data_IF_156267863570
#
_entry.id   IF_156267863570
#
_cell.length_a   1.000
_cell.length_b   1.000
_cell.length_c   1.000
_cell.angle_alpha   90.00
_cell.angle_beta   90.00
_cell.angle_gamma   90.00
#
_symmetry.space_group_name_H-M   'P 1'
#
loop_
_entity.id
_entity.type
_entity.pdbx_description
1 polymer ?
#
# COMPACT_ATOMS: atom_id res chain seq x y z
N UNK A 1 29.99 45.42 -52.35
CA UNK A 1 28.90 44.91 -53.37
C UNK A 1 28.87 43.43 -52.52
N UNK A 2 27.98 42.98 -52.34
CA UNK A 2 26.34 42.22 -52.14
C UNK A 2 27.08 41.24 -50.50
N UNK A 3 26.24 41.26 -49.77
CA UNK A 3 25.05 40.74 -49.82
C UNK A 3 24.96 39.63 -49.32
N UNK A 4 24.83 38.59 -48.44
CA UNK A 4 24.36 37.47 -48.00
C UNK A 4 24.01 37.37 -46.63
N UNK A 5 22.24 37.29 -46.19
CA UNK A 5 21.59 36.67 -45.13
C UNK A 5 22.38 36.47 -44.25
N UNK A 6 21.76 37.02 -43.26
CA UNK A 6 21.34 36.66 -42.06
C UNK A 6 20.04 35.92 -41.69
N UNK A 7 20.48 34.38 -41.41
CA UNK A 7 19.29 33.35 -41.17
C UNK A 7 19.51 32.98 -39.57
N UNK A 8 18.44 33.69 -38.67
CA UNK A 8 18.06 33.44 -37.63
C UNK A 8 17.68 32.27 -37.83
N UNK A 9 18.09 31.12 -37.28
CA UNK A 9 16.94 29.88 -36.76
C UNK A 9 16.43 29.97 -35.59
N UNK A 10 15.07 30.61 -35.41
CA UNK A 10 14.78 30.90 -34.55
C UNK A 10 14.17 29.29 -34.33
N UNK A 11 14.65 28.42 -33.55
CA UNK A 11 14.24 27.46 -32.90
C UNK A 11 13.43 27.86 -31.85
N UNK A 12 11.64 27.38 -32.79
CA UNK A 12 10.77 27.06 -31.76
C UNK A 12 10.82 25.83 -31.12
N UNK A 13 11.19 25.69 -30.20
CA UNK A 13 11.17 24.58 -29.34
C UNK A 13 9.44 24.72 -28.70
N UNK A 14 8.76 23.90 -29.91
CA UNK A 14 7.55 22.98 -29.08
C UNK A 14 8.22 22.09 -27.85
N UNK A 15 8.29 22.77 -26.81
CA UNK A 15 8.51 21.71 -25.45
C UNK A 15 7.09 20.73 -25.74
N UNK A 16 7.11 19.89 -25.76
CA UNK A 16 5.53 18.75 -25.59
C UNK A 16 5.30 18.98 -23.89
N UNK A 17 4.32 19.54 -24.03
CA UNK A 17 4.20 19.67 -22.32
C UNK A 17 3.99 18.44 -22.15
N UNK A 18 4.50 17.47 -21.33
CA UNK A 18 4.71 16.08 -20.83
C UNK A 18 2.89 16.27 -19.64
N UNK A 19 2.13 15.88 -20.62
CA UNK A 19 1.07 15.66 -20.05
C UNK A 19 0.83 14.61 -18.92
N UNK A 20 1.12 14.84 -17.76
CA UNK A 20 1.03 13.53 -16.48
C UNK A 20 -0.38 13.47 -16.69
N UNK A 21 -0.85 12.48 -17.45
CA UNK A 21 -1.93 11.42 -17.66
C UNK A 21 -1.90 10.97 -16.11
N UNK A 22 -1.96 11.63 -15.18
CA UNK A 22 -2.23 10.88 -13.90
C UNK A 22 -3.58 9.85 -14.50
N UNK A 23 -2.87 8.54 -14.61
CA UNK A 23 -3.77 7.77 -14.72
C UNK A 23 -4.76 7.29 -13.38
N UNK A 24 -5.62 7.47 -13.32
CA UNK A 24 -6.38 6.87 -12.16
C UNK A 24 -6.39 5.35 -12.96
N UNK A 25 -5.84 4.79 -12.55
CA UNK A 25 -5.84 3.03 -12.89
C UNK A 25 -6.94 2.60 -11.53
N UNK A 26 -8.47 2.43 -12.14
CA UNK A 26 -9.40 2.08 -11.01
C UNK A 26 -9.13 0.67 -11.58
N UNK A 27 -8.79 -0.40 -10.54
CA UNK A 27 -8.63 -1.88 -10.90
C UNK A 27 -9.85 -2.58 -10.30
N UNK A 28 -10.66 -3.09 -11.56
CA UNK A 28 -11.89 -4.03 -11.54
C UNK A 28 -11.67 -5.23 -10.93
N UNK A 29 -10.53 -5.93 -10.94
CA UNK A 29 -10.10 -6.78 -10.78
C UNK A 29 -10.46 -7.04 -9.12
N UNK A 30 -11.48 -8.36 -9.05
CA UNK A 30 -11.88 -8.97 -7.62
C UNK A 30 -10.99 -9.80 -7.28
N UNK A 31 -10.04 -9.68 -6.15
CA UNK A 31 -9.58 -10.83 -6.04
C UNK A 31 -10.13 -11.25 -4.29
N UNK A 32 -9.24 -12.57 -3.83
CA UNK A 32 -9.78 -13.30 -3.00
C UNK A 32 -9.80 -12.09 -2.01
N UNK A 33 -11.67 -12.30 -1.04
CA UNK A 33 -12.14 -11.39 -0.15
C UNK A 33 -11.04 -11.44 1.15
N UNK A 34 -10.38 -12.57 1.56
CA UNK A 34 -9.89 -12.70 2.78
C UNK A 34 -8.26 -11.62 2.42
N UNK A 35 -7.79 -11.65 1.49
CA UNK A 35 -6.80 -10.82 0.95
C UNK A 35 -7.37 -9.07 1.00
N UNK A 36 -8.15 -9.35 0.58
CA UNK A 36 -9.00 -8.01 0.05
C UNK A 36 -9.51 -7.08 1.46
N UNK A 37 -9.68 -8.20 2.46
CA UNK A 37 -9.75 -7.92 3.91
C UNK A 37 -8.88 -7.22 5.15
N UNK A 38 -7.27 -7.88 4.38
CA UNK A 38 -6.31 -8.00 5.15
C UNK A 38 -5.27 -7.01 4.27
N UNK A 39 -5.75 -6.16 3.52
CA UNK A 39 -5.22 -5.36 2.62
C UNK A 39 -4.33 -4.52 3.25
N UNK A 40 -4.57 -3.49 4.15
CA UNK A 40 -3.46 -2.69 5.16
C UNK A 40 -2.64 -3.33 5.70
N UNK A 41 -2.72 -4.77 6.34
CA UNK A 41 -1.75 -5.59 6.78
C UNK A 41 -0.90 -5.93 6.13
N UNK A 42 -1.25 -6.08 4.40
CA UNK A 42 -0.30 -6.63 4.11
C UNK A 42 0.42 -5.47 3.33
N UNK A 43 0.22 -4.47 3.61
CA UNK A 43 0.81 -2.99 3.17
C UNK A 43 1.76 -2.52 4.33
N UNK A 44 1.49 -2.93 5.64
CA UNK A 44 1.81 -2.91 6.72
C UNK A 44 3.36 -3.82 6.92
N UNK A 45 2.79 -5.13 6.58
CA UNK A 45 4.37 -6.00 6.40
C UNK A 45 5.32 -5.59 5.63
N UNK A 46 4.95 -5.26 4.63
CA UNK A 46 5.95 -4.69 3.45
C UNK A 46 6.64 -3.43 4.00
N UNK A 47 6.02 -2.32 4.52
CA UNK A 47 6.54 -1.10 5.15
C UNK A 47 7.58 -1.18 6.53
N UNK A 48 7.01 -2.31 7.18
CA UNK A 48 7.84 -2.90 8.36
C UNK A 48 9.46 -3.33 7.81
N UNK A 49 8.70 -4.47 6.65
CA UNK A 49 10.27 -5.00 6.18
C UNK A 49 10.90 -4.02 5.40
N UNK A 50 10.65 -2.65 4.47
CA UNK A 50 11.75 -2.00 3.92
C UNK A 50 12.06 -1.22 4.90
N UNK A 51 11.29 -0.65 6.12
CA UNK A 51 12.23 0.39 7.79
C UNK A 51 12.99 -0.65 8.46
N UNK A 52 13.16 -1.74 7.64
CA UNK A 52 14.21 -2.84 8.68
C UNK A 52 13.56 -2.97 9.97
N UNK A 53 12.32 -3.33 10.60
CA UNK A 53 11.82 -3.49 11.76
C UNK A 53 11.79 -4.85 11.91
N UNK A 54 11.32 -5.31 10.53
CA UNK A 54 11.09 -6.84 10.62
C UNK A 54 12.04 -7.38 9.33
N UNK A 55 12.18 -8.65 9.47
CA UNK A 55 13.57 -9.38 8.90
C UNK A 55 12.71 -10.54 8.11
N UNK A 56 13.58 -10.78 6.90
CA UNK A 56 13.07 -12.18 5.99
C UNK A 56 13.03 -13.52 7.29
N UNK A 57 13.52 -13.60 8.06
CA UNK A 57 13.12 -14.51 9.03
C UNK A 57 11.65 -14.52 9.53
N UNK A 58 11.21 -13.62 9.47
CA UNK A 58 9.62 -13.15 9.46
C UNK A 58 8.64 -12.31 8.91
N UNK A 59 9.30 -11.84 7.57
CA UNK A 59 8.10 -11.68 6.56
C UNK A 59 7.91 -12.47 5.70
N UNK A 60 8.94 -13.73 5.06
CA UNK A 60 8.44 -14.85 4.63
C UNK A 60 7.50 -15.38 5.34
N UNK A 61 7.58 -16.21 6.47
CA UNK A 61 6.93 -16.87 6.81
C UNK A 61 5.73 -16.35 7.06
N UNK A 62 5.82 -14.73 7.33
CA UNK A 62 4.37 -14.68 7.55
C UNK A 62 3.49 -14.46 6.31
N UNK A 63 3.90 -14.37 5.16
CA UNK A 63 3.53 -13.88 4.12
C UNK A 63 2.82 -15.89 3.45
N UNK A 64 3.95 -16.54 3.84
CA UNK A 64 3.57 -18.04 3.43
C UNK A 64 2.37 -18.55 4.76
N UNK A 65 2.25 -17.96 6.04
CA UNK A 65 0.84 -18.04 6.79
C UNK A 65 -0.48 -16.97 5.85
N UNK A 66 -0.42 -15.86 5.07
CA UNK A 66 -1.23 -15.39 4.94
C UNK A 66 -1.43 -16.29 3.65
N UNK A 67 -1.17 -16.91 2.82
CA UNK A 67 -1.17 -17.72 1.42
C UNK A 67 -2.04 -18.68 2.38
N UNK A 68 -1.75 -19.54 3.05
CA UNK A 68 -1.87 -20.88 3.70
C UNK A 68 -3.54 -20.03 4.34
N UNK A 69 -3.83 -18.93 5.00
CA UNK A 69 -5.05 -18.65 5.75
C UNK A 69 -6.00 -18.46 4.38
N UNK A 70 -5.83 -17.21 3.48
CA UNK A 70 -6.77 -16.89 2.68
C UNK A 70 -7.05 -17.99 1.42
N UNK A 71 -5.78 -19.31 1.43
CA UNK A 71 -5.90 -20.20 0.41
C UNK A 71 -5.49 -20.23 -0.68
N UNK A 72 -5.01 -19.00 -1.38
CA UNK A 72 -5.03 -18.75 -2.89
C UNK A 72 -3.16 -19.22 -2.89
N UNK A 73 -2.78 -18.84 -4.02
CA UNK A 73 -1.39 -19.03 -4.40
C UNK A 73 -0.60 -17.76 -4.03
N UNK A 74 0.97 -18.12 -4.10
CA UNK A 74 1.92 -16.86 -4.13
C UNK A 74 1.62 -16.22 -5.23
N UNK A 75 2.04 -16.25 -6.27
CA UNK A 75 1.11 -15.54 -7.73
C UNK A 75 -0.01 -14.84 -7.61
N UNK A 76 -1.06 -15.17 -7.03
CA UNK A 76 -2.24 -14.84 -6.83
C UNK A 76 -2.24 -13.37 -5.50
N UNK A 77 -1.45 -13.39 -4.80
CA UNK A 77 -1.04 -12.51 -3.54
C UNK A 77 -0.08 -11.49 -4.51
N UNK A 78 1.04 -12.00 -4.92
CA UNK A 78 1.61 -11.10 -5.96
C UNK A 78 1.06 -10.41 -6.85
N UNK A 79 0.08 -10.84 -7.71
CA UNK A 79 -0.84 -10.21 -8.45
C UNK A 79 -1.64 -8.93 -7.69
N UNK A 80 -2.40 -9.59 -6.34
CA UNK A 80 -2.73 -8.43 -5.76
C UNK A 80 -2.22 -7.05 -5.41
N UNK A 81 -1.21 -7.65 -4.89
CA UNK A 81 -0.16 -6.54 -4.34
C UNK A 81 -0.25 -5.26 -5.51
N UNK A 82 0.64 -6.23 -6.74
CA UNK A 82 1.46 -5.25 -7.94
C UNK A 82 0.03 -4.31 -7.82
N UNK A 83 -0.93 -4.96 -8.14
CA UNK A 83 -2.47 -4.06 -8.97
C UNK A 83 -2.98 -3.15 -8.06
N UNK A 84 -2.93 -3.38 -6.97
CA UNK A 84 -4.18 -3.03 -6.12
C UNK A 84 -3.26 -2.08 -4.59
N UNK A 85 -2.03 -2.65 -4.17
CA UNK A 85 -1.02 -2.01 -2.93
C UNK A 85 -0.14 -1.55 -2.76
N UNK A 86 0.58 -1.88 -4.08
CA UNK A 86 2.13 -1.40 -4.26
C UNK A 86 2.46 -0.08 -4.36
N UNK A 87 1.56 0.86 -5.15
CA UNK A 87 1.38 2.17 -4.88
C UNK A 87 1.13 2.43 -3.96
N UNK A 88 0.58 2.43 -3.16
CA UNK A 88 0.39 2.97 -1.85
C UNK A 88 1.39 2.76 -0.84
N UNK A 89 1.44 1.36 -0.97
CA UNK A 89 2.64 0.84 -0.07
C UNK A 89 3.87 1.83 -0.28
N UNK A 90 4.51 1.87 -1.82
CA UNK A 90 5.63 3.26 -2.10
C UNK A 90 5.08 4.21 -1.60
N UNK A 91 4.12 4.93 -1.67
CA UNK A 91 4.02 6.14 -1.31
C UNK A 91 3.87 6.00 0.22
N UNK A 92 3.99 5.31 0.90
CA UNK A 92 3.78 5.36 2.63
C UNK A 92 5.53 5.07 2.35
N UNK A 93 6.55 4.26 1.87
CA UNK A 93 8.06 4.16 2.34
C UNK A 93 8.59 5.30 1.49
N UNK A 94 7.67 6.33 0.76
CA UNK A 94 9.24 7.26 -0.20
C UNK A 94 8.40 8.83 0.92
N UNK A 95 7.95 8.44 1.51
CA UNK A 95 6.91 9.68 2.55
C UNK A 95 7.58 9.40 4.10
N UNK A 96 8.63 10.52 4.34
CA UNK A 96 9.25 10.11 5.82
C UNK A 96 8.38 10.53 6.97
N UNK A 97 7.45 11.21 6.97
CA UNK A 97 6.08 11.53 8.04
C UNK A 97 5.19 10.37 7.92
N UNK A 98 4.85 9.86 7.02
CA UNK A 98 4.19 8.16 6.84
C UNK A 98 4.38 7.17 7.57
N UNK A 99 5.62 6.84 6.93
CA UNK A 99 6.88 6.07 7.40
C UNK A 99 7.07 5.92 9.25
N UNK A 100 7.23 6.82 9.28
CA UNK A 100 7.15 7.01 11.27
C UNK A 100 5.72 6.40 11.57
N UNK A 101 4.88 6.53 11.46
CA UNK A 101 3.66 5.84 12.22
C UNK A 101 4.00 3.91 12.27
N UNK A 102 4.77 3.29 11.25
CA UNK A 102 5.12 2.01 11.22
C UNK A 102 6.43 1.81 11.77
N UNK A 103 6.10 2.27 13.31
CA UNK A 103 7.46 2.17 14.28
C UNK A 103 7.64 0.81 14.72
N UNK A 104 8.61 0.07 15.05
CA UNK A 104 9.35 -0.87 15.61
C UNK A 104 8.26 -1.77 16.32
N UNK A 105 7.31 -1.40 17.30
CA UNK A 105 6.83 -1.95 18.42
C UNK A 105 5.24 -2.36 17.46
N UNK A 106 4.75 -1.44 16.79
CA UNK A 106 3.69 -1.65 15.77
C UNK A 106 4.39 -2.79 15.00
N UNK A 107 5.05 -2.69 13.99
CA UNK A 107 6.05 -4.04 12.90
C UNK A 107 6.17 -5.37 13.90
N UNK A 108 6.58 -5.07 15.39
CA UNK A 108 6.69 -6.78 15.81
C UNK A 108 4.97 -7.26 16.35
N UNK A 109 4.54 -6.13 16.87
CA UNK A 109 2.82 -7.06 17.00
C UNK A 109 2.38 -7.29 15.58
N UNK A 110 2.54 -6.54 14.36
CA UNK A 110 1.85 -7.01 13.22
C UNK A 110 2.49 -8.41 12.85
N UNK A 111 3.79 -8.41 13.04
CA UNK A 111 4.42 -9.69 12.12
C UNK A 111 4.41 -10.54 13.61
N UNK A 112 4.18 -10.83 14.59
CA UNK A 112 3.95 -11.59 15.25
C UNK A 112 2.38 -12.02 15.64
N UNK A 113 1.24 -11.66 14.87
CA UNK A 113 0.11 -12.00 14.36
C UNK A 113 -0.15 -12.94 13.17
N UNK A 114 0.97 -12.64 12.19
CA UNK A 114 0.81 -13.25 10.98
C UNK A 114 2.24 -14.43 11.33
N UNK A 115 2.99 -14.41 12.18
CA UNK A 115 3.72 -15.86 12.63
C UNK A 115 3.06 -16.94 13.06
N UNK A 116 2.12 -16.54 13.63
CA UNK A 116 1.01 -17.84 14.23
C UNK A 116 -0.24 -17.82 13.20
N UNK A 117 -0.91 -19.06 12.89
CA UNK A 117 -2.22 -18.76 12.11
C UNK A 117 -3.49 -19.03 13.07
N UNK A 118 -3.79 -18.77 14.09
CA UNK A 118 -4.22 -18.83 15.07
C UNK A 118 -4.67 -17.63 15.61
N UNK A 119 -3.77 -16.75 15.79
CA UNK A 119 -3.42 -15.06 16.02
C UNK A 119 -3.79 -14.57 14.67
N UNK A 120 -3.47 -15.14 13.18
CA UNK A 120 -4.02 -14.12 11.74
C UNK A 120 -5.07 -14.72 11.98
N UNK A 121 -6.14 -15.72 12.52
CA UNK A 121 -7.15 -16.17 12.02
C UNK A 121 -8.03 -14.71 13.25
N UNK A 122 -7.39 -14.60 14.22
CA UNK A 122 -8.17 -13.79 15.19
C UNK A 122 -8.16 -12.30 14.86
N UNK A 123 -7.06 -11.75 14.39
CA UNK A 123 -6.62 -10.81 13.48
C UNK A 123 -7.31 -10.77 12.08
N UNK A 124 -7.78 -11.55 11.34
CA UNK A 124 -8.86 -11.50 10.42
C UNK A 124 -10.65 -11.36 11.20
N UNK A 125 -10.56 -11.87 11.94
CA UNK A 125 -12.22 -11.68 12.85
C UNK A 125 -12.16 -10.22 13.53
N UNK A 126 -11.26 -9.69 13.73
CA UNK A 126 -11.06 -8.04 14.53
C UNK A 126 -11.24 -7.53 13.09
N UNK A 127 -10.55 -7.41 11.92
CA UNK A 127 -10.56 -6.70 10.82
C UNK A 127 -11.98 -7.09 10.10
N UNK A 128 -12.77 -7.92 9.93
CA UNK A 128 -14.14 -8.17 9.54
C UNK A 128 -14.79 -7.49 10.52
N UNK A 129 -15.00 -7.65 12.16
CA UNK A 129 -15.84 -6.77 12.90
C UNK A 129 -15.30 -5.29 12.94
N UNK A 130 -14.66 -4.64 12.26
CA UNK A 130 -14.24 -3.42 11.65
C UNK A 130 -14.64 -2.42 10.83
N UNK A 131 -14.71 -3.67 9.44
CA UNK A 131 -15.12 -3.43 8.32
C UNK A 131 -16.81 -3.25 8.63
N UNK A 132 -17.41 -4.01 9.18
CA UNK A 132 -18.99 -4.30 9.74
C UNK A 132 -19.11 -3.00 9.97
N UNK A 133 -18.76 -2.55 11.20
CA UNK A 133 -19.10 -1.54 11.57
C UNK A 133 -18.65 0.15 10.99
N UNK A 134 -17.65 0.11 9.45
CA UNK A 134 -17.43 0.72 8.64
C UNK A 134 -18.93 0.99 7.67
N UNK A 135 -20.11 0.07 7.53
CA UNK A 135 -21.29 0.99 6.93
C UNK A 135 -22.00 1.88 7.98
N UNK A 136 -21.51 2.15 9.13
CA UNK A 136 -22.37 3.21 9.93
C UNK A 136 -20.71 4.50 9.94
N UNK A 137 -21.30 5.37 9.33
CA UNK A 137 -20.52 6.22 9.18
C UNK A 137 -19.84 6.67 10.29
N UNK A 138 -18.50 6.64 10.42
CA UNK A 138 -17.21 6.39 11.29
C UNK A 138 -17.35 8.15 11.33
N UNK A 139 -17.45 9.08 12.06
CA UNK A 139 -17.34 11.04 12.46
C UNK A 139 -15.94 10.74 11.90
N UNK A 140 -16.05 12.17 11.10
CA UNK A 140 -14.68 12.66 10.74
C UNK A 140 -13.65 12.70 11.89
N UNK A 141 -14.01 12.44 12.94
CA UNK A 141 -12.63 12.63 13.98
C UNK A 141 -12.42 11.65 14.56
N UNK A 142 -13.15 10.41 14.52
CA UNK A 142 -12.43 8.79 14.73
C UNK A 142 -11.52 8.18 13.94
N UNK A 143 -12.08 8.77 12.23
CA UNK A 143 -10.95 8.23 11.44
C UNK A 143 -9.91 9.31 11.35
N UNK A 144 -9.45 10.32 11.78
CA UNK A 144 -8.39 11.22 12.30
C UNK A 144 -7.81 10.82 13.08
N UNK A 145 -8.29 10.34 14.04
CA UNK A 145 -7.39 9.83 15.22
C UNK A 145 -7.12 8.20 15.29
N UNK A 146 -7.69 7.83 14.02
CA UNK A 146 -7.54 6.44 13.64
C UNK A 146 -6.16 6.64 12.74
N UNK A 147 -5.94 7.60 11.73
CA UNK A 147 -5.25 7.80 11.04
C UNK A 147 -4.26 8.49 11.51
N UNK A 148 -4.46 9.61 12.52
CA UNK A 148 -3.18 10.38 13.49
C UNK A 148 -2.28 8.94 14.16
N UNK A 149 -2.96 7.41 14.66
CA UNK A 149 -2.64 6.73 15.28
C UNK A 149 -2.04 5.51 14.47
N UNK A 150 -2.23 5.58 13.22
CA UNK A 150 -1.67 5.09 12.02
C UNK A 150 -2.35 3.40 11.83
N UNK A 151 -3.62 3.07 12.68
CA UNK A 151 -4.44 2.39 12.53
C UNK A 151 -6.06 2.30 11.18
N UNK A 152 -5.48 3.42 10.74
CA UNK A 152 -6.69 3.21 8.99
C UNK A 152 -5.82 4.02 8.13
N UNK A 153 -5.46 3.22 7.48
CA UNK A 153 -5.03 3.40 6.07
C UNK A 153 -6.16 3.80 5.30
N UNK A 154 -6.65 5.01 4.94
CA UNK A 154 -7.75 5.46 4.49
C UNK A 154 -7.43 4.75 2.48
N UNK A 155 -7.68 3.36 2.18
CA UNK A 155 -7.45 3.01 0.70
C UNK A 155 -8.81 4.10 -0.20
N UNK A 156 -8.38 4.78 -0.88
CA UNK A 156 -9.29 5.86 -1.58
C UNK A 156 -9.28 5.05 -3.31
#
# INVERSE_FOLDING_TARGET
>A
MNSLLKSIFSVFILLPGLAFAVEHNHNHNHFNPKLELLANDIIGITVCYNNGFISDQQQEPAFVNLIEYTGVTGAELGMYYMNSLGKKAEQIMSDPDSSLLWHEAYCENLAANYLDLDELHDRAEQALATQGHHRTVLSPEIVKQDIERGRLLTIQ
#
